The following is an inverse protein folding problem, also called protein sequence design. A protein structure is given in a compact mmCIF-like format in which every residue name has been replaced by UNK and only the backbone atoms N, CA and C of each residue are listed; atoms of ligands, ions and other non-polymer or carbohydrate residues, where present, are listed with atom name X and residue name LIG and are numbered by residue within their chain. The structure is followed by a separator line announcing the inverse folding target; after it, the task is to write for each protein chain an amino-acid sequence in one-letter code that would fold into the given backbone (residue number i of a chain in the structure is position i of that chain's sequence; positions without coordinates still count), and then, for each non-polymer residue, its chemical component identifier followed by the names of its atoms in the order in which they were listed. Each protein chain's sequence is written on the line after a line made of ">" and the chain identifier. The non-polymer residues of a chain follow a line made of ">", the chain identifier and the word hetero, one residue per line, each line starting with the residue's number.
data_IF_095838204471
#
_entry.id   IF_095838204471
#
_cell.length_a   1.000
_cell.length_b   1.000
_cell.length_c   1.000
_cell.angle_alpha   90.00
_cell.angle_beta   90.00
_cell.angle_gamma   90.00
#
_symmetry.space_group_name_H-M   'P 1'
#
loop_
_entity.id
_entity.type
_entity.pdbx_description
1 polymer ?
#
# COMPACT_ATOMS: atom_id res chain seq x y z
N UNK A 1 3.83 22.66 65.13
CA UNK A 1 3.12 22.39 66.21
C UNK A 1 2.24 20.75 65.99
N UNK A 2 2.40 19.94 66.61
CA UNK A 2 1.87 18.66 66.61
C UNK A 2 0.71 18.18 67.08
N UNK A 3 -0.52 18.01 66.79
CA UNK A 3 -1.68 16.88 67.56
C UNK A 3 -2.29 16.17 66.38
N UNK A 4 -2.62 15.17 65.93
CA UNK A 4 -2.74 13.93 66.73
C UNK A 4 -3.94 13.56 67.51
N UNK A 5 -4.58 12.61 66.90
CA UNK A 5 -5.48 11.39 67.69
C UNK A 5 -6.97 11.81 67.99
N UNK A 6 -8.22 11.30 67.36
CA UNK A 6 -8.91 10.67 67.72
C UNK A 6 -10.29 10.00 67.28
N UNK A 7 -10.81 8.72 66.68
CA UNK A 7 -10.80 7.10 67.31
C UNK A 7 -12.03 7.03 68.06
N UNK A 8 -11.80 5.53 67.95
CA UNK A 8 -13.53 4.86 68.17
C UNK A 8 -14.52 5.05 68.72
N UNK A 9 -15.49 4.18 68.72
CA UNK A 9 -15.74 2.87 68.30
C UNK A 9 -17.45 2.73 68.46
N UNK A 10 -17.90 1.36 67.25
CA UNK A 10 -18.31 -0.28 67.50
C UNK A 10 -19.38 -0.41 68.28
N UNK A 11 -19.58 -1.83 68.26
CA UNK A 11 -20.64 -2.63 69.04
C UNK A 11 -22.65 -2.06 68.59
N UNK A 12 -23.41 -2.76 68.70
CA UNK A 12 -23.39 -4.22 68.57
C UNK A 12 -25.11 -4.47 69.27
N UNK A 13 -25.80 -5.80 69.12
CA UNK A 13 -26.10 -6.50 68.18
C UNK A 13 -27.38 -7.50 68.24
N UNK A 14 -28.33 -8.18 67.37
CA UNK A 14 -29.15 -9.12 67.23
C UNK A 14 -30.51 -8.97 68.19
N UNK A 15 -31.62 -9.82 67.86
CA UNK A 15 -31.79 -11.04 67.26
C UNK A 15 -33.58 -10.96 66.67
N UNK A 16 -34.26 -12.03 66.37
CA UNK A 16 -35.16 -12.55 65.82
C UNK A 16 -36.09 -11.77 64.89
N UNK A 17 -37.22 -12.47 64.25
CA UNK A 17 -38.04 -14.04 64.90
C UNK A 17 -38.51 -14.74 63.46
N UNK A 18 -38.72 -15.98 63.74
CA UNK A 18 -39.03 -16.73 62.83
C UNK A 18 -40.44 -17.23 62.20
N UNK A 19 -40.36 -17.21 61.09
CA UNK A 19 -41.81 -18.13 60.43
C UNK A 19 -41.43 -18.95 59.71
N UNK A 20 -42.01 -20.45 59.37
CA UNK A 20 -42.36 -21.33 58.48
C UNK A 20 -43.59 -21.41 57.55
N UNK A 21 -43.64 -21.52 56.73
CA UNK A 21 -44.45 -22.13 56.29
C UNK A 21 -43.93 -23.22 54.83
N UNK A 22 -44.35 -24.14 54.87
CA UNK A 22 -44.41 -25.37 54.39
C UNK A 22 -45.36 -25.77 53.21
N UNK A 23 -44.96 -25.93 51.73
CA UNK A 23 -45.72 -26.36 50.87
C UNK A 23 -44.91 -26.81 49.66
N UNK A 24 -45.23 -28.05 49.65
CA UNK A 24 -45.02 -29.18 48.47
C UNK A 24 -43.87 -29.42 47.60
N UNK A 25 -43.20 -29.83 47.29
CA UNK A 25 -42.41 -30.16 46.10
C UNK A 25 -42.90 -30.49 45.12
N UNK A 26 -42.61 -29.91 43.59
CA UNK A 26 -43.23 -30.28 42.82
C UNK A 26 -41.66 -30.92 42.08
N UNK A 27 -41.21 -32.06 41.07
CA UNK A 27 -39.94 -32.49 40.57
C UNK A 27 -39.22 -31.26 39.95
N UNK A 28 -37.83 -31.51 40.44
CA UNK A 28 -37.04 -30.98 38.97
C UNK A 28 -36.73 -31.91 37.73
N UNK A 29 -37.81 -31.69 36.86
CA UNK A 29 -37.70 -32.23 35.76
C UNK A 29 -36.50 -31.82 35.06
N UNK A 30 -35.26 -32.26 35.11
CA UNK A 30 -34.66 -31.57 34.15
C UNK A 30 -34.93 -31.39 32.52
N UNK A 31 -35.24 -30.62 32.85
CA UNK A 31 -35.67 -30.08 31.08
C UNK A 31 -33.88 -30.27 30.42
N UNK A 32 -33.71 -30.65 29.79
CA UNK A 32 -32.52 -31.40 28.73
C UNK A 32 -33.03 -30.39 28.16
N UNK A 33 -32.85 -28.87 27.79
CA UNK A 33 -32.83 -27.70 27.21
C UNK A 33 -32.20 -28.90 25.59
N UNK A 34 -32.43 -29.37 24.65
CA UNK A 34 -32.54 -29.38 23.40
C UNK A 34 -32.51 -28.20 22.58
N UNK A 35 -31.54 -27.52 23.02
CA UNK A 35 -31.06 -26.46 21.86
C UNK A 35 -31.43 -27.60 20.31
N UNK A 36 -32.49 -26.70 19.76
CA UNK A 36 -32.97 -27.10 18.46
C UNK A 36 -32.14 -25.92 17.83
N UNK A 37 -30.61 -26.74 17.50
CA UNK A 37 -29.78 -25.75 16.61
C UNK A 37 -30.04 -25.35 15.42
N UNK A 38 -30.85 -24.19 14.99
CA UNK A 38 -31.17 -23.40 14.27
C UNK A 38 -30.01 -23.40 13.13
N UNK A 39 -30.70 -24.47 12.21
CA UNK A 39 -29.57 -24.36 11.16
C UNK A 39 -29.07 -23.08 10.46
N UNK A 40 -27.78 -22.51 10.58
CA UNK A 40 -27.81 -21.41 9.69
C UNK A 40 -27.44 -22.11 8.68
N UNK A 41 -27.64 -21.36 7.37
CA UNK A 41 -27.80 -21.82 6.22
C UNK A 41 -26.07 -21.79 6.16
N UNK A 42 -25.48 -22.55 5.49
CA UNK A 42 -24.10 -23.41 5.11
C UNK A 42 -23.89 -22.25 3.43
N UNK A 43 -22.62 -21.98 3.85
CA UNK A 43 -22.07 -21.16 2.75
C UNK A 43 -22.11 -22.60 0.94
N UNK A 44 -22.96 -22.25 0.10
CA UNK A 44 -22.72 -23.28 -0.72
C UNK A 44 -21.99 -22.62 -2.53
N UNK A 45 -20.74 -23.11 -2.07
CA UNK A 45 -19.84 -22.50 -3.30
C UNK A 45 -19.71 -23.78 -4.60
N UNK A 46 -20.02 -23.43 -5.54
CA UNK A 46 -19.96 -24.33 -6.29
C UNK A 46 -18.69 -23.50 -7.73
N UNK A 47 -18.48 -24.40 -8.25
CA UNK A 47 -17.67 -24.15 -9.61
C UNK A 47 -18.61 -24.37 -10.60
N UNK A 48 -19.08 -23.15 -11.57
CA UNK A 48 -19.84 -23.53 -12.36
C UNK A 48 -18.91 -24.08 -13.97
N UNK A 49 -17.95 -23.24 -14.08
CA UNK A 49 -16.77 -24.01 -15.19
C UNK A 49 -15.42 -23.54 -14.82
N UNK A 50 -14.59 -24.65 -15.54
CA UNK A 50 -13.07 -24.22 -15.14
C UNK A 50 -12.59 -24.76 -16.48
N UNK A 51 -11.82 -23.64 -17.02
CA UNK A 51 -11.48 -24.32 -18.84
C UNK A 51 -9.96 -23.18 -19.04
N UNK A 52 -9.40 -24.37 -19.65
CA UNK A 52 -8.20 -23.57 -20.70
C UNK A 52 -8.11 -22.22 -21.14
N UNK A 53 -7.36 -21.43 -20.78
CA UNK A 53 -7.77 -19.99 -21.88
C UNK A 53 -6.24 -20.02 -22.07
N UNK A 54 -6.17 -19.43 -23.94
CA UNK A 54 -4.61 -19.44 -24.62
C UNK A 54 -3.62 -20.32 -24.50
N UNK A 55 -2.52 -20.53 -25.30
CA UNK A 55 -1.30 -21.41 -25.30
C UNK A 55 -0.50 -21.23 -24.50
N UNK A 56 0.06 -22.39 -23.90
CA UNK A 56 1.21 -22.37 -23.04
C UNK A 56 2.15 -21.79 -23.35
N UNK A 57 2.63 -21.11 -22.58
CA UNK A 57 3.88 -20.02 -22.26
C UNK A 57 5.14 -20.31 -21.61
N UNK A 58 6.60 -20.42 -21.77
CA UNK A 58 7.63 -20.48 -21.08
C UNK A 58 7.53 -19.15 -20.86
N UNK A 59 8.37 -19.25 -19.41
CA UNK A 59 8.85 -18.15 -18.87
C UNK A 59 10.36 -18.51 -18.21
N UNK A 60 10.97 -17.70 -17.72
CA UNK A 60 12.36 -17.77 -17.27
C UNK A 60 12.22 -17.13 -15.77
N UNK A 61 12.34 -17.37 -14.64
CA UNK A 61 11.91 -16.57 -13.40
C UNK A 61 13.26 -17.18 -12.65
N UNK A 62 13.92 -16.23 -11.81
CA UNK A 62 15.07 -16.21 -10.65
C UNK A 62 14.72 -16.80 -9.76
N UNK A 63 14.93 -18.00 -8.75
CA UNK A 63 14.57 -18.74 -7.71
C UNK A 63 16.08 -18.53 -6.99
N UNK A 64 16.05 -17.78 -5.97
CA UNK A 64 17.39 -17.53 -5.46
C UNK A 64 18.80 -17.44 -6.32
N UNK A 65 19.79 -18.31 -6.33
CA UNK A 65 20.69 -17.87 -7.71
C UNK A 65 20.49 -18.72 -9.10
N UNK A 66 19.17 -19.33 -9.17
CA UNK A 66 18.57 -20.32 -10.11
C UNK A 66 18.05 -19.63 -10.83
N UNK A 67 18.11 -19.41 -12.55
CA UNK A 67 17.36 -19.11 -13.38
C UNK A 67 16.15 -21.35 -13.48
N UNK A 68 14.86 -20.90 -13.36
CA UNK A 68 14.27 -22.08 -13.46
C UNK A 68 13.11 -21.50 -14.45
N UNK A 69 12.98 -22.29 -15.52
CA UNK A 69 12.02 -22.48 -17.08
C UNK A 69 10.73 -22.82 -16.54
N UNK A 70 9.66 -22.12 -16.94
CA UNK A 70 7.91 -22.43 -16.16
C UNK A 70 7.70 -22.30 -17.22
N UNK A 71 6.69 -23.53 -17.40
CA UNK A 71 5.35 -23.67 -18.27
C UNK A 71 4.60 -23.01 -17.71
N UNK A 72 3.69 -21.82 -18.25
CA UNK A 72 2.47 -21.26 -17.89
C UNK A 72 1.45 -20.85 -18.63
N UNK A 73 0.34 -21.89 -18.09
CA UNK A 73 -1.20 -21.78 -18.71
C UNK A 73 -2.34 -20.93 -18.08
N UNK A 74 -3.05 -19.98 -18.92
CA UNK A 74 -3.90 -19.64 -18.19
C UNK A 74 -5.58 -20.43 -18.57
N UNK A 75 -6.10 -19.94 -17.02
CA UNK A 75 -7.39 -20.32 -17.16
C UNK A 75 -8.63 -19.63 -16.37
N UNK A 76 -9.50 -19.99 -16.66
CA UNK A 76 -10.57 -19.14 -16.56
C UNK A 76 -11.70 -20.21 -15.48
N UNK A 77 -11.66 -19.94 -14.73
CA UNK A 77 -12.78 -20.15 -13.52
C UNK A 77 -13.82 -19.53 -13.13
N UNK A 78 -15.09 -20.26 -13.16
CA UNK A 78 -16.26 -19.58 -12.73
C UNK A 78 -16.97 -20.07 -11.29
N UNK A 79 -17.22 -19.33 -10.21
CA UNK A 79 -18.07 -19.45 -8.80
C UNK A 79 -18.65 -19.19 -8.79
N UNK A 80 -20.00 -19.84 -8.73
CA UNK A 80 -21.07 -19.08 -8.03
C UNK A 80 -21.25 -19.77 -6.53
N UNK A 81 -22.22 -18.77 -5.29
CA UNK A 81 -22.41 -18.59 -4.65
C UNK A 81 -23.95 -19.13 -4.35
N UNK A 82 -24.12 -20.13 -4.39
CA UNK A 82 -25.91 -20.75 -4.55
C UNK A 82 -26.60 -21.07 -3.23
N UNK A 83 -25.89 -20.06 -2.14
CA UNK A 83 -26.63 -20.01 -0.82
C UNK A 83 -27.31 -18.91 -0.75
N UNK A 84 -27.76 -18.72 0.38
CA UNK A 84 -28.86 -17.49 0.79
C UNK A 84 -27.86 -16.39 1.68
N UNK A 85 -26.53 -16.66 1.82
CA UNK A 85 -25.74 -16.20 2.63
C UNK A 85 -24.48 -15.40 2.07
N UNK A 86 -24.39 -14.01 2.44
CA UNK A 86 -23.02 -13.39 1.86
C UNK A 86 -21.83 -14.20 2.49
N UNK A 87 -21.06 -14.81 1.72
CA UNK A 87 -19.66 -15.33 2.04
C UNK A 87 -18.92 -13.53 2.61
N UNK A 88 -18.47 -13.40 3.86
CA UNK A 88 -18.10 -12.22 4.39
C UNK A 88 -16.42 -12.49 4.68
N UNK A 89 -15.90 -13.90 4.45
CA UNK A 89 -14.57 -13.38 4.88
C UNK A 89 -14.06 -14.61 3.87
N UNK A 90 -12.48 -15.08 3.83
CA UNK A 90 -11.73 -15.56 2.87
C UNK A 90 -11.99 -17.09 2.40
N UNK A 91 -11.96 -17.24 1.40
CA UNK A 91 -12.38 -18.75 0.51
C UNK A 91 -10.47 -18.99 -0.03
N UNK A 92 -10.16 -20.13 -0.27
CA UNK A 92 -9.37 -20.69 -1.07
C UNK A 92 -9.61 -21.31 -2.15
N UNK A 93 -9.07 -20.90 -3.45
CA UNK A 93 -9.36 -21.98 -4.16
C UNK A 93 -7.85 -22.89 -4.60
N UNK A 94 -7.91 -23.68 -5.00
CA UNK A 94 -6.56 -25.05 -5.36
C UNK A 94 -6.47 -25.30 -6.17
N UNK A 95 -5.44 -25.61 -7.02
CA UNK A 95 -5.66 -26.05 -8.38
C UNK A 95 -4.50 -27.61 -8.25
N UNK A 96 -4.82 -28.13 -8.87
CA UNK A 96 -4.90 -30.02 -8.82
C UNK A 96 -3.63 -30.62 -10.18
N UNK A 97 -2.68 -30.71 -10.00
CA UNK A 97 -2.24 -31.87 -11.34
C UNK A 97 -2.05 -33.06 -11.12
N UNK A 98 -2.45 -33.70 -11.80
CA UNK A 98 -2.35 -35.44 -11.46
C UNK A 98 -1.77 -36.07 -12.91
N UNK A 99 -0.71 -36.12 -12.75
CA UNK A 99 0.02 -37.09 -14.04
C UNK A 99 -0.52 -38.68 -13.87
N UNK A 100 -0.45 -39.91 -14.66
CA UNK A 100 -0.69 -41.04 -14.47
C UNK A 100 0.38 -41.70 -13.56
N UNK A 101 0.59 -42.04 -12.47
CA UNK A 101 1.95 -42.40 -11.85
C UNK A 101 2.65 -42.10 -11.08
N UNK A 102 2.35 -40.54 -10.89
CA UNK A 102 3.39 -39.78 -9.96
C UNK A 102 2.35 -39.23 -9.03
N UNK A 103 2.51 -38.46 -7.97
CA UNK A 103 1.60 -38.38 -6.69
C UNK A 103 0.83 -36.65 -7.48
N UNK A 104 -0.11 -36.34 -7.06
CA UNK A 104 -0.73 -35.21 -7.15
C UNK A 104 0.04 -33.80 -6.94
N UNK A 105 0.27 -32.70 -8.18
CA UNK A 105 1.07 -31.59 -7.41
C UNK A 105 0.00 -30.58 -7.10
N UNK A 106 0.33 -29.67 -6.11
CA UNK A 106 -0.07 -28.04 -6.18
C UNK A 106 0.38 -27.33 -7.41
N UNK A 107 -0.12 -26.62 -7.96
CA UNK A 107 0.12 -25.42 -8.90
C UNK A 107 0.92 -24.18 -8.27
N UNK A 108 1.61 -23.42 -8.19
CA UNK A 108 1.40 -22.07 -7.85
C UNK A 108 0.15 -21.49 -8.55
N UNK A 109 -0.40 -20.85 -8.25
CA UNK A 109 -1.75 -19.96 -8.95
C UNK A 109 -1.12 -18.42 -8.66
N UNK A 110 -1.35 -18.00 -10.05
CA UNK A 110 -0.88 -16.45 -9.73
C UNK A 110 -2.55 -15.62 -10.01
N UNK A 111 -3.08 -14.53 -9.50
CA UNK A 111 -4.05 -13.48 -9.83
C UNK A 111 -4.17 -12.40 -8.38
N UNK A 112 -4.54 -11.34 -9.40
CA UNK A 112 -4.86 -10.04 -8.67
C UNK A 112 -3.29 -9.70 -7.88
N UNK A 113 -2.15 -9.81 -8.86
CA UNK A 113 -0.73 -9.60 -7.74
C UNK A 113 -0.06 -9.91 -7.42
N UNK A 114 -1.08 -11.62 -6.30
CA UNK A 114 -0.60 -12.21 -5.55
C UNK A 114 -0.55 -13.77 -6.20
N UNK A 115 0.34 -14.26 -5.52
CA UNK A 115 0.71 -15.43 -5.86
C UNK A 115 1.13 -16.45 -4.61
N UNK A 116 0.62 -17.41 -4.28
CA UNK A 116 0.15 -18.44 -3.80
C UNK A 116 0.46 -19.85 -4.22
N UNK A 117 -0.29 -20.88 -2.89
CA UNK A 117 -0.34 -22.05 -3.61
C UNK A 117 -1.77 -22.44 -4.15
N UNK A 118 -2.50 -21.23 -3.27
CA UNK A 118 -4.00 -21.17 -3.86
C UNK A 118 -4.73 -19.77 -3.72
N UNK A 119 -5.52 -19.29 -4.53
CA UNK A 119 -6.14 -18.21 -4.77
C UNK A 119 -7.13 -17.80 -3.47
N UNK A 120 -6.73 -16.92 -2.83
CA UNK A 120 -7.64 -15.91 -1.65
C UNK A 120 -9.05 -15.34 -2.39
N UNK A 121 -10.13 -15.70 -1.83
CA UNK A 121 -11.06 -14.73 -2.78
C UNK A 121 -11.60 -13.99 -1.28
N UNK A 122 -11.60 -12.96 -0.72
CA UNK A 122 -12.03 -11.85 0.25
C UNK A 122 -13.91 -12.32 0.78
N UNK A 123 -14.47 -11.89 -0.15
CA UNK A 123 -15.71 -12.08 -0.31
C UNK A 123 -16.84 -12.73 -1.38
N UNK A 124 -17.90 -13.36 -1.48
CA UNK A 124 -18.75 -13.52 -2.60
C UNK A 124 -20.32 -13.17 -2.41
N UNK A 125 -21.16 -12.50 -2.56
CA UNK A 125 -22.69 -12.11 -1.94
C UNK A 125 -23.47 -13.44 -2.34
N UNK A 126 -24.62 -13.51 -1.66
CA UNK A 126 -25.52 -14.75 -1.65
C UNK A 126 -25.88 -14.56 -3.23
N UNK A 127 -26.18 -15.49 -4.67
CA UNK A 127 -26.40 -15.79 -5.86
C UNK A 127 -25.09 -15.25 -6.76
N UNK A 128 -24.48 -14.15 -6.21
CA UNK A 128 -22.93 -13.78 -6.77
C UNK A 128 -22.38 -14.90 -7.69
N UNK A 129 -22.59 -14.52 -9.06
CA UNK A 129 -20.99 -15.58 -9.79
C UNK A 129 -19.92 -14.41 -10.37
N UNK A 130 -18.66 -15.10 -10.14
CA UNK A 130 -17.53 -14.40 -10.05
C UNK A 130 -16.68 -15.44 -11.42
N UNK A 131 -16.04 -14.54 -11.95
CA UNK A 131 -14.39 -14.89 -12.46
C UNK A 131 -13.31 -14.51 -12.24
N UNK A 132 -13.05 -15.65 -12.74
CA UNK A 132 -11.21 -15.46 -12.26
C UNK A 132 -10.32 -16.12 -13.41
N UNK A 133 -9.50 -15.45 -13.50
CA UNK A 133 -8.57 -15.39 -14.50
C UNK A 133 -7.63 -15.95 -13.31
N UNK A 134 -6.84 -17.01 -14.25
CA UNK A 134 -5.43 -17.40 -13.23
C UNK A 134 -4.58 -18.00 -14.09
N UNK A 135 -3.20 -17.44 -13.31
CA UNK A 135 -2.17 -17.91 -14.14
C UNK A 135 -2.11 -19.44 -13.18
N UNK A 136 -1.20 -20.76 -14.03
CA UNK A 136 -0.87 -21.67 -13.15
C UNK A 136 0.24 -22.11 -13.98
N UNK A 137 1.31 -22.08 -13.15
CA UNK A 137 3.23 -22.62 -13.38
C UNK A 137 3.15 -23.58 -13.28
N UNK A 138 4.32 -24.33 -13.38
CA UNK A 138 4.22 -25.49 -13.67
C UNK A 138 6.45 -25.66 -14.10
N UNK A 139 6.89 -26.24 -13.70
CA UNK A 139 8.51 -26.72 -13.83
C UNK A 139 8.42 -27.29 -15.36
N UNK A 140 9.52 -26.71 -15.96
CA UNK A 140 9.67 -27.19 -17.38
C UNK A 140 10.65 -28.91 -17.18
N UNK A 141 10.40 -29.34 -16.26
CA UNK A 141 10.85 -30.38 -16.10
C UNK A 141 9.61 -31.51 -16.39
N UNK A 142 8.78 -31.11 -16.40
CA UNK A 142 6.98 -31.68 -16.91
C UNK A 142 6.73 -31.42 -18.23
N UNK A 143 7.87 -31.01 -19.45
CA UNK A 143 7.54 -30.54 -20.60
C UNK A 143 7.09 -32.13 -21.18
N UNK A 144 6.48 -32.26 -22.16
CA UNK A 144 6.23 -32.92 -22.49
C UNK A 144 5.26 -34.45 -21.91
N UNK A 145 4.97 -33.96 -20.50
CA UNK A 145 3.42 -34.69 -20.45
C UNK A 145 2.32 -34.48 -20.38
N UNK A 146 1.35 -35.31 -20.12
CA UNK A 146 -0.22 -34.91 -20.05
C UNK A 146 -1.01 -35.82 -19.17
N UNK A 147 -1.96 -34.95 -18.45
CA UNK A 147 -2.74 -35.60 -17.56
C UNK A 147 -4.02 -34.95 -17.43
N UNK A 148 -4.61 -34.52 -15.94
CA UNK A 148 -5.82 -34.19 -15.66
C UNK A 148 -5.23 -32.62 -14.55
N UNK A 149 -6.03 -31.58 -14.81
CA UNK A 149 -5.80 -30.35 -14.07
C UNK A 149 -7.41 -30.44 -13.24
N UNK A 150 -7.94 -29.79 -12.17
CA UNK A 150 -8.78 -29.08 -11.60
C UNK A 150 -8.64 -28.99 -10.36
N UNK A 151 -9.39 -27.40 -10.35
CA UNK A 151 -9.52 -26.34 -9.02
C UNK A 151 -10.58 -27.02 -8.42
N UNK A 152 -10.28 -26.95 -6.63
CA UNK A 152 -10.92 -27.24 -5.98
C UNK A 152 -11.22 -26.12 -4.73
N UNK A 153 -12.11 -25.89 -4.39
CA UNK A 153 -12.72 -24.95 -2.66
C UNK A 153 -12.80 -25.30 -1.57
N UNK A 154 -11.88 -24.47 -0.30
CA UNK A 154 -11.51 -24.96 0.68
C UNK A 154 -11.78 -23.39 1.65
N UNK A 155 -11.99 -23.18 2.44
CA UNK A 155 -11.94 -21.89 3.13
C UNK A 155 -10.35 -22.00 3.94
N UNK A 156 -10.59 -20.66 4.76
CA UNK A 156 -9.10 -19.99 5.24
C UNK A 156 -8.73 -20.92 6.61
N UNK A 157 -9.84 -20.83 7.22
CA UNK A 157 -9.20 -20.86 9.03
C UNK A 157 -10.54 -22.24 10.05
N UNK A 158 -10.02 -23.72 9.06
CA UNK A 158 -11.26 -24.61 9.35
C UNK A 158 -11.16 -24.99 10.59
N UNK A 159 -9.97 -25.33 11.08
CA UNK A 159 -9.64 -26.00 12.85
C UNK A 159 -10.36 -24.82 13.84
N UNK A 160 -10.50 -24.25 13.84
CA UNK A 160 -11.73 -23.73 15.08
C UNK A 160 -12.53 -23.08 14.22
N UNK A 161 -13.67 -23.64 13.40
CA UNK A 161 -14.51 -23.18 12.89
C UNK A 161 -15.64 -23.95 13.53
N UNK A 162 -17.15 -23.45 13.79
CA UNK A 162 -18.03 -24.27 14.37
C UNK A 162 -18.51 -24.92 13.02
N UNK A 163 -19.13 -26.11 13.06
CA UNK A 163 -20.06 -26.67 11.98
C UNK A 163 -20.87 -26.03 10.62
N UNK A 164 -21.39 -25.29 11.46
CA UNK A 164 -22.37 -24.01 10.65
C UNK A 164 -21.34 -22.99 9.64
N UNK A 165 -19.99 -22.76 9.80
CA UNK A 165 -19.20 -22.27 9.24
C UNK A 165 -18.79 -23.10 7.60
N UNK A 166 -18.53 -24.12 7.55
CA UNK A 166 -17.45 -24.50 7.08
C UNK A 166 -18.29 -24.63 5.53
N UNK A 167 -17.08 -25.00 4.56
CA UNK A 167 -17.92 -25.97 3.50
C UNK A 167 -18.41 -26.96 3.58
N UNK A 168 -19.85 -27.71 2.59
CA UNK A 168 -19.56 -29.16 2.68
C UNK A 168 -18.56 -29.96 2.78
N UNK A 169 -17.67 -30.24 3.31
CA UNK A 169 -16.78 -31.27 3.19
C UNK A 169 -17.11 -32.67 2.25
N UNK A 170 -18.19 -32.93 2.76
CA UNK A 170 -19.08 -34.18 2.84
C UNK A 170 -19.77 -34.33 1.19
N UNK A 171 -19.51 -32.93 0.42
CA UNK A 171 -19.84 -32.85 -0.77
C UNK A 171 -18.76 -32.72 -2.19
N UNK A 172 -17.62 -33.06 -2.42
CA UNK A 172 -16.71 -33.07 -3.31
C UNK A 172 -17.27 -33.06 -4.33
N UNK A 173 -18.57 -32.85 -5.04
CA UNK A 173 -19.40 -32.76 -6.27
C UNK A 173 -19.69 -31.30 -6.46
N UNK A 174 -19.52 -30.30 -5.37
CA UNK A 174 -19.81 -28.80 -5.55
C UNK A 174 -18.85 -28.26 -5.20
N UNK A 175 -17.13 -28.68 -4.81
CA UNK A 175 -16.76 -27.56 -4.44
C UNK A 175 -15.30 -28.20 -5.61
N UNK A 176 -15.39 -29.07 -6.32
CA UNK A 176 -14.17 -29.95 -7.35
C UNK A 176 -14.57 -28.90 -8.73
N UNK A 177 -13.85 -28.72 -9.14
CA UNK A 177 -13.99 -28.56 -10.85
C UNK A 177 -14.25 -30.07 -11.66
N UNK A 178 -14.99 -29.68 -12.93
CA UNK A 178 -14.63 -30.85 -13.99
C UNK A 178 -13.31 -30.67 -13.74
N UNK A 179 -12.44 -32.34 -13.73
CA UNK A 179 -10.95 -32.47 -14.49
C UNK A 179 -10.90 -32.30 -16.08
N UNK A 180 -9.75 -31.52 -16.34
CA UNK A 180 -9.42 -30.91 -17.75
C UNK A 180 -8.14 -31.72 -18.46
N UNK A 181 -9.14 -32.45 -19.16
CA UNK A 181 -7.06 -32.85 -19.79
C UNK A 181 -6.38 -31.74 -20.23
N UNK A 182 -5.13 -32.20 -19.99
CA UNK A 182 -3.90 -31.17 -20.51
C UNK A 182 -2.66 -32.04 -21.17
N UNK A 183 -2.30 -31.34 -22.03
CA UNK A 183 -1.06 -31.99 -22.73
C UNK A 183 0.05 -31.16 -22.86
N UNK A 184 1.10 -30.87 -22.12
CA UNK A 184 2.14 -29.85 -22.13
C UNK A 184 3.16 -30.18 -23.66
N UNK A 185 3.54 -29.28 -24.12
CA UNK A 185 4.79 -28.98 -25.52
C UNK A 185 5.90 -30.08 -25.21
N UNK A 186 5.91 -31.18 -26.34
CA UNK A 186 6.99 -32.04 -26.21
C UNK A 186 8.66 -30.97 -25.76
N UNK A 187 9.25 -31.59 -25.30
CA UNK A 187 10.69 -30.85 -24.78
C UNK A 187 11.50 -31.02 -25.89
N UNK A 188 11.23 -29.91 -26.64
CA UNK A 188 12.47 -29.79 -27.80
C UNK A 188 13.56 -30.41 -27.79
N UNK A 189 14.49 -30.99 -28.76
CA UNK A 189 15.76 -30.96 -28.42
C UNK A 189 16.20 -30.06 -29.12
N UNK A 190 17.18 -29.53 -28.78
CA UNK A 190 18.22 -28.60 -29.60
C UNK A 190 18.83 -29.07 -30.31
N UNK A 191 18.08 -28.68 -31.37
CA UNK A 191 19.21 -29.06 -32.83
C UNK A 191 19.70 -27.98 -32.98
N UNK A 192 20.62 -27.71 -34.15
CA UNK A 192 21.64 -26.56 -34.12
C UNK A 192 20.81 -25.57 -35.39
N UNK A 193 20.97 -24.58 -34.98
CA UNK A 193 20.63 -23.59 -36.28
C UNK A 193 19.63 -23.44 -37.16
N UNK A 194 18.32 -23.53 -36.21
CA UNK A 194 16.91 -22.79 -36.53
C UNK A 194 16.99 -21.21 -36.35
N UNK A 195 16.88 -20.34 -36.77
CA UNK A 195 17.11 -18.77 -36.67
C UNK A 195 15.92 -18.23 -35.65
N UNK A 196 16.71 -17.56 -34.71
CA UNK A 196 15.54 -16.94 -34.35
C UNK A 196 14.73 -16.03 -35.01
N UNK A 197 13.55 -16.33 -35.07
CA UNK A 197 12.69 -15.42 -35.21
C UNK A 197 12.51 -14.67 -34.01
N UNK A 198 13.34 -13.58 -33.74
CA UNK A 198 13.53 -12.52 -32.86
C UNK A 198 11.94 -11.63 -32.93
N UNK A 199 11.33 -11.96 -32.32
CA UNK A 199 9.86 -11.13 -32.29
C UNK A 199 10.06 -10.12 -32.42
N UNK A 200 9.91 -8.80 -33.79
CA UNK A 200 10.16 -7.69 -33.72
C UNK A 200 10.10 -6.67 -32.17
N UNK A 201 10.82 -6.15 -31.96
CA UNK A 201 11.13 -5.72 -30.50
C UNK A 201 9.61 -4.98 -30.30
N UNK A 202 9.00 -5.56 -29.17
CA UNK A 202 7.83 -5.08 -29.48
C UNK A 202 7.50 -3.33 -28.43
N UNK A 203 7.07 -2.56 -29.15
CA UNK A 203 6.94 -0.90 -28.23
C UNK A 203 5.78 -1.16 -27.68
N UNK A 204 5.56 -0.40 -26.28
CA UNK A 204 5.01 -0.31 -25.14
C UNK A 204 4.60 0.87 -25.01
N UNK A 205 3.78 1.77 -24.27
CA UNK A 205 3.80 2.96 -24.03
C UNK A 205 3.35 2.72 -22.93
N UNK A 206 3.89 3.71 -22.11
CA UNK A 206 3.09 3.66 -20.20
C UNK A 206 2.22 4.54 -20.52
N UNK A 207 0.62 3.54 -19.99
CA UNK A 207 -0.45 4.29 -19.93
C UNK A 207 -0.86 4.36 -18.48
N UNK A 208 -1.73 5.35 -18.32
CA UNK A 208 -2.70 5.62 -17.07
C UNK A 208 -2.87 4.21 -16.00
N UNK A 209 -3.45 3.21 -16.57
CA UNK A 209 -3.15 2.17 -16.27
C UNK A 209 -1.85 1.39 -15.09
N UNK A 210 -0.72 1.92 -15.43
CA UNK A 210 0.58 1.82 -15.29
C UNK A 210 0.98 2.58 -13.90
N UNK A 211 0.35 4.07 -14.13
CA UNK A 211 0.78 4.84 -13.65
C UNK A 211 0.01 5.19 -11.64
N UNK A 212 -1.21 4.45 -12.29
CA UNK A 212 -1.79 4.07 -11.60
C UNK A 212 -1.91 3.08 -10.37
N UNK A 213 -1.60 1.32 -11.28
CA UNK A 213 -0.59 0.69 -10.68
C UNK A 213 0.39 0.80 -9.77
N UNK A 214 1.73 1.31 -10.32
CA UNK A 214 2.80 1.84 -9.77
C UNK A 214 2.47 3.08 -8.61
N UNK A 215 1.81 4.10 -8.81
CA UNK A 215 1.32 5.14 -7.65
C UNK A 215 0.62 4.50 -6.69
N UNK A 216 -0.22 3.74 -6.99
CA UNK A 216 -1.13 2.87 -5.56
C UNK A 216 0.01 1.96 -4.64
N UNK A 217 0.92 1.58 -4.98
CA UNK A 217 2.48 1.76 -4.44
C UNK A 217 3.17 2.60 -3.66
N UNK A 218 2.64 3.50 -3.84
CA UNK A 218 3.60 5.09 -3.13
C UNK A 218 2.41 5.43 -2.26
N UNK A 219 2.84 5.43 -0.99
CA UNK A 219 1.88 5.69 0.43
C UNK A 219 3.34 6.36 1.47
N UNK A 220 2.54 7.10 2.16
CA UNK A 220 2.71 7.60 3.51
C UNK A 220 2.60 8.92 3.95
N UNK A 221 3.41 9.23 4.68
CA UNK A 221 3.40 11.07 5.12
C UNK A 221 4.89 11.74 5.19
N UNK A 222 5.16 12.75 4.86
CA UNK A 222 6.17 13.64 5.40
C UNK A 222 5.55 14.87 6.07
N UNK A 223 6.55 14.91 7.35
CA UNK A 223 6.18 16.64 8.09
C UNK A 223 7.20 17.25 8.48
N UNK A 224 6.59 18.51 8.61
CA UNK A 224 7.43 19.53 8.58
C UNK A 224 7.55 20.46 9.77
N UNK A 225 7.93 20.60 10.78
CA UNK A 225 8.18 21.63 11.70
C UNK A 225 9.29 22.03 12.45
N UNK A 226 9.44 23.47 12.85
CA UNK A 226 10.57 23.84 13.19
C UNK A 226 10.32 24.83 13.82
N UNK A 227 8.91 25.53 14.07
CA UNK A 227 8.22 26.05 15.33
C UNK A 227 8.23 25.24 16.93
N UNK A 228 8.63 26.23 18.02
CA UNK A 228 8.55 25.39 19.29
C UNK A 228 6.81 25.13 19.92
N UNK A 229 5.96 25.80 19.15
CA UNK A 229 4.93 26.23 19.94
C UNK A 229 4.46 26.76 21.08
N UNK A 230 5.11 27.70 21.10
CA UNK A 230 4.99 28.42 21.65
C UNK A 230 3.61 29.19 21.46
N UNK A 231 2.71 29.30 22.41
CA UNK A 231 1.04 29.79 22.35
C UNK A 231 1.03 31.08 21.75
N UNK A 232 -0.33 31.08 20.73
CA UNK A 232 -0.26 32.37 20.32
C UNK A 232 -0.47 33.81 21.61
N UNK A 233 -1.27 33.36 22.80
CA UNK A 233 -1.15 34.29 23.97
C UNK A 233 0.38 35.03 23.90
N UNK A 234 1.20 34.06 23.53
CA UNK A 234 3.15 34.11 23.75
C UNK A 234 3.52 35.15 23.20
N UNK A 235 3.26 36.41 23.04
CA UNK A 235 3.54 37.71 22.26
C UNK A 235 4.65 38.17 22.45
N UNK A 236 5.77 37.44 23.11
CA UNK A 236 7.26 37.69 23.24
C UNK A 236 8.03 37.09 24.29
N UNK A 237 8.90 36.19 23.80
CA UNK A 237 10.25 35.10 24.51
C UNK A 237 11.13 35.58 24.52
N UNK A 238 12.06 34.73 25.66
CA UNK A 238 13.37 34.83 25.76
C UNK A 238 14.45 34.23 25.22
N UNK A 239 13.10 33.06 24.95
CA UNK A 239 13.96 31.32 24.43
C UNK A 239 13.33 31.71 22.71
N UNK A 240 14.78 31.43 22.14
CA UNK A 240 14.35 31.03 20.22
C UNK A 240 13.19 30.14 20.26
N UNK A 241 11.98 30.90 19.61
CA UNK A 241 11.15 30.03 18.93
C UNK A 241 11.70 28.30 17.81
N UNK A 242 12.75 27.98 17.81
CA UNK A 242 13.09 26.68 17.00
C UNK A 242 13.13 26.24 17.68
N UNK A 243 12.78 24.86 17.47
CA UNK A 243 12.62 23.44 17.74
C UNK A 243 13.19 22.62 16.34
N UNK A 244 14.15 21.61 16.87
CA UNK A 244 14.80 21.17 16.18
C UNK A 244 14.62 19.19 15.95
N UNK A 245 14.91 18.80 15.44
CA UNK A 245 14.59 17.43 15.16
C UNK A 245 13.29 16.45 14.89
N UNK A 246 12.12 17.70 14.33
CA UNK A 246 11.06 17.66 14.47
C UNK A 246 10.20 17.30 12.61
N UNK A 247 11.13 16.88 11.70
CA UNK A 247 10.91 17.10 9.78
C UNK A 247 11.18 15.23 9.74
N UNK A 248 9.81 14.97 9.41
CA UNK A 248 10.34 13.55 9.13
C UNK A 248 9.69 13.08 7.66
N UNK A 249 10.36 12.45 7.11
CA UNK A 249 9.71 11.65 5.42
C UNK A 249 9.24 9.72 6.09
N UNK A 250 8.82 9.51 5.97
CA UNK A 250 8.24 8.22 6.46
C UNK A 250 7.26 7.89 4.82
N UNK A 251 8.02 7.25 4.23
CA UNK A 251 7.42 6.97 2.65
C UNK A 251 7.56 5.50 2.59
N UNK A 252 6.59 4.62 1.85
CA UNK A 252 6.68 3.59 1.09
C UNK A 252 7.12 3.44 0.08
N UNK A 253 7.43 2.70 -0.94
CA UNK A 253 7.77 2.78 -2.08
C UNK A 253 7.93 1.22 -2.86
N UNK A 254 6.95 0.88 -3.10
CA UNK A 254 6.55 -0.81 -3.86
C UNK A 254 6.85 -1.45 -2.94
N UNK A 255 6.57 -1.35 -1.23
CA UNK A 255 6.42 -2.42 -0.34
C UNK A 255 7.48 -1.94 0.73
N UNK A 256 8.95 -1.31 0.22
CA UNK A 256 9.77 -1.38 0.71
C UNK A 256 9.36 0.05 1.86
N UNK A 257 9.85 0.27 2.93
CA UNK A 257 9.74 1.29 3.55
C UNK A 257 11.12 2.34 4.27
N UNK A 258 11.04 3.69 3.74
CA UNK A 258 11.61 4.67 3.88
C UNK A 258 11.52 5.30 4.90
N UNK A 259 12.20 5.47 6.11
CA UNK A 259 12.44 6.38 7.43
C UNK A 259 13.78 7.65 7.44
N UNK A 260 13.10 8.83 8.01
CA UNK A 260 14.29 9.30 8.16
C UNK A 260 13.90 10.86 8.78
N UNK A 261 14.65 11.41 9.99
CA UNK A 261 14.39 12.39 10.49
C UNK A 261 15.45 13.72 9.89
N UNK A 262 15.10 15.21 10.10
CA UNK A 262 15.74 15.85 9.54
C UNK A 262 15.44 17.45 10.14
N UNK A 263 16.47 18.27 9.49
CA UNK A 263 15.82 19.86 10.26
C UNK A 263 15.43 20.60 8.83
N UNK A 264 14.35 21.57 9.21
CA UNK A 264 14.65 22.67 8.74
C UNK A 264 15.34 23.95 9.03
N UNK A 265 15.95 24.79 8.86
CA UNK A 265 16.94 26.04 9.34
C UNK A 265 15.51 27.23 9.66
N UNK A 266 16.26 27.67 10.87
CA UNK A 266 15.49 28.80 10.97
C UNK A 266 15.73 29.99 9.97
N UNK A 267 14.71 30.22 9.59
CA UNK A 267 15.04 31.44 8.40
C UNK A 267 15.23 32.21 8.41
N UNK A 268 16.18 33.47 8.60
CA UNK A 268 16.76 34.35 9.48
C UNK A 268 17.32 35.87 8.17
N UNK A 269 16.54 36.91 8.40
CA UNK A 269 17.17 38.06 7.49
C UNK A 269 17.14 39.33 8.68
N UNK A 270 17.99 40.23 8.00
CA UNK A 270 18.50 41.86 9.30
C UNK A 270 17.51 42.65 7.99
N UNK A 271 17.20 43.57 8.88
CA UNK A 271 16.94 44.55 8.64
C UNK A 271 16.23 46.17 8.89
N UNK A 272 17.10 46.90 8.66
CA UNK A 272 16.73 48.32 9.41
C UNK A 272 17.19 48.56 11.20
N UNK A 273 17.75 47.30 11.54
CA UNK A 273 18.79 46.98 12.75
C UNK A 273 17.11 45.78 14.04
N UNK A 274 16.42 45.64 12.75
CA UNK A 274 15.60 44.80 13.33
C UNK A 274 15.47 43.10 12.57
N UNK A 275 15.88 42.00 13.17
CA UNK A 275 16.12 40.73 12.99
C UNK A 275 14.83 40.03 12.70
N UNK A 276 14.53 39.57 11.92
CA UNK A 276 13.21 38.70 11.81
C UNK A 276 13.92 37.03 11.32
N UNK A 277 12.86 36.34 11.91
CA UNK A 277 13.35 34.66 12.05
C UNK A 277 11.67 34.34 12.02
N UNK A 278 11.55 33.35 10.82
CA UNK A 278 10.74 32.34 10.88
C UNK A 278 10.66 30.82 10.78
N UNK A 279 9.64 30.22 11.36
CA UNK A 279 9.91 28.87 11.58
C UNK A 279 8.46 28.60 10.97
N UNK A 280 8.68 27.24 10.60
CA UNK A 280 7.72 26.45 9.87
C UNK A 280 6.55 25.63 10.83
N UNK A 281 5.69 25.85 10.89
CA UNK A 281 4.55 25.21 12.00
C UNK A 281 3.63 23.89 11.64
N UNK A 282 3.92 22.95 11.59
CA UNK A 282 3.36 21.70 11.80
C UNK A 282 2.61 21.38 10.08
N UNK A 283 3.69 21.36 9.25
CA UNK A 283 2.94 21.00 7.99
C UNK A 283 3.19 20.05 7.53
N UNK A 284 1.87 19.49 7.16
CA UNK A 284 2.04 17.93 6.88
C UNK A 284 1.37 17.51 5.25
N UNK A 285 1.93 16.63 4.74
CA UNK A 285 1.62 15.57 4.06
C UNK A 285 1.54 14.17 3.63
N UNK A 286 0.19 14.11 3.34
CA UNK A 286 0.09 12.36 3.23
C UNK A 286 -0.63 12.14 2.36
N UNK A 287 0.30 10.76 2.05
CA UNK A 287 -0.08 9.75 0.27
C UNK A 287 -1.07 8.88 0.89
N UNK A 288 -2.23 8.81 0.25
CA UNK A 288 -3.01 7.27 -0.06
C UNK A 288 -3.37 6.56 -0.63
N UNK A 289 -1.99 6.27 -1.29
CA UNK A 289 -2.01 5.59 -2.27
C UNK A 289 -2.44 3.62 -1.79
N UNK A 290 -3.44 3.84 -2.65
CA UNK A 290 -4.18 2.82 -2.11
C UNK A 290 -5.87 2.66 -1.83
N UNK A 291 -6.12 3.76 -0.97
CA UNK A 291 -7.28 3.65 -0.77
C UNK A 291 -8.36 5.26 -0.77
N UNK A 292 -8.75 5.04 -2.33
CA UNK A 292 -9.58 5.60 -2.59
C UNK A 292 -9.26 6.90 -3.55
N UNK A 293 -7.95 7.05 -3.25
CA UNK A 293 -7.38 7.95 -4.68
C UNK A 293 -6.47 7.48 -5.76
N UNK A 294 -6.55 7.86 -6.71
CA UNK A 294 -6.00 7.41 -7.85
C UNK A 294 -4.60 7.57 -8.00
N UNK A 295 -4.03 6.25 -8.17
CA UNK A 295 -2.00 5.84 -8.62
C UNK A 295 -1.89 7.08 -8.78
N UNK A 296 -2.66 7.52 -10.22
CA UNK A 296 -1.75 8.27 -10.95
C UNK A 296 -1.84 9.89 -10.65
N UNK A 297 -2.69 10.19 -9.17
CA UNK A 297 -2.41 11.55 -8.57
C UNK A 297 -1.41 11.46 -7.70
N UNK A 298 -0.77 10.35 -7.43
CA UNK A 298 0.67 10.60 -6.82
C UNK A 298 1.74 10.30 -7.84
N UNK A 299 1.34 9.57 -8.94
CA UNK A 299 2.77 9.16 -9.99
C UNK A 299 1.98 9.70 -11.21
N UNK A 300 2.23 10.77 -12.32
CA UNK A 300 2.65 10.36 -13.46
C UNK A 300 3.48 10.71 -14.42
N UNK A 301 3.31 10.60 -15.93
CA UNK A 301 4.60 11.78 -16.33
C UNK A 301 4.34 12.90 -16.59
N UNK A 302 5.46 13.59 -16.60
CA UNK A 302 5.47 15.12 -17.80
C UNK A 302 7.01 15.66 -17.85
N UNK A 303 7.16 15.90 -19.09
CA UNK A 303 8.24 16.29 -19.92
C UNK A 303 9.44 15.15 -19.90
N UNK A 304 8.89 13.55 -19.90
CA UNK A 304 9.42 12.60 -20.31
C UNK A 304 10.60 12.16 -18.86
N UNK A 305 9.88 12.44 -18.00
CA UNK A 305 10.30 12.19 -16.69
C UNK A 305 9.40 11.51 -15.45
N UNK A 306 9.35 10.46 -15.10
CA UNK A 306 8.35 10.17 -13.93
C UNK A 306 8.18 11.85 -13.07
N UNK A 307 6.49 11.42 -12.59
CA UNK A 307 6.86 12.57 -11.63
C UNK A 307 6.07 12.58 -10.62
N UNK A 308 6.31 12.51 -9.07
CA UNK A 308 6.01 12.09 -8.00
C UNK A 308 5.25 13.21 -7.43
N UNK A 309 3.89 13.53 -6.71
CA UNK A 309 3.47 14.96 -6.47
C UNK A 309 3.33 14.77 -4.83
N UNK A 310 4.13 15.33 -3.99
CA UNK A 310 3.56 15.51 -2.79
C UNK A 310 2.88 16.77 -2.52
N UNK A 311 1.47 16.30 -2.13
CA UNK A 311 0.81 17.60 -1.69
C UNK A 311 0.32 18.01 -0.66
N UNK A 312 1.15 18.93 0.57
CA UNK A 312 1.01 19.74 1.92
C UNK A 312 -0.40 20.06 1.98
N UNK A 313 -1.15 20.22 3.43
CA UNK A 313 -2.12 20.91 3.88
C UNK A 313 -1.47 22.37 4.08
N UNK A 314 -2.92 22.84 3.23
CA UNK A 314 -2.59 24.49 2.86
C UNK A 314 -3.98 24.98 3.19
N UNK A 315 -3.42 26.53 3.66
CA UNK A 315 -5.12 27.41 4.19
C UNK A 315 -5.07 27.21 5.36
N UNK A 316 -5.74 28.79 5.78
CA UNK A 316 -6.30 29.01 7.13
C UNK A 316 -5.66 28.82 8.44
N UNK A 317 -5.01 27.82 8.95
CA UNK A 317 -4.37 27.26 9.65
C UNK A 317 -2.49 27.06 9.75
N UNK A 318 -2.45 27.06 8.53
CA UNK A 318 -0.88 26.30 7.88
C UNK A 318 0.06 28.11 7.59
N UNK A 319 0.94 28.67 8.29
CA UNK A 319 1.25 29.67 8.23
C UNK A 319 3.47 29.38 8.55
N UNK A 320 3.96 29.85 8.34
CA UNK A 320 5.24 30.88 8.85
C UNK A 320 5.15 31.59 10.07
N UNK A 321 5.71 31.04 10.99
CA UNK A 321 5.38 32.22 12.37
C UNK A 321 6.86 32.87 12.16
N UNK A 322 6.52 34.41 12.01
CA UNK A 322 7.14 35.35 12.13
C UNK A 322 7.46 35.96 13.46
N UNK A 323 8.96 36.38 13.54
CA UNK A 323 9.43 36.42 15.20
C UNK A 323 10.34 37.60 14.82
N UNK A 324 10.34 39.14 15.48
CA UNK A 324 11.23 39.91 15.32
C UNK A 324 11.95 39.99 17.06
N UNK A 325 13.36 39.43 16.73
CA UNK A 325 14.56 39.23 18.04
C UNK A 325 14.96 40.84 18.38
N UNK A 326 15.16 41.29 19.04
CA UNK A 326 15.43 42.59 19.32
C UNK A 326 15.48 42.27 20.80
N UNK A 327 16.99 42.92 21.44
CA UNK A 327 17.69 43.37 22.33
C UNK A 327 17.38 42.36 23.69
N UNK A 328 17.49 40.72 23.02
CA UNK A 328 17.32 39.57 23.51
C UNK A 328 15.85 38.60 23.74
N UNK A 329 15.30 39.47 23.03
CA UNK A 329 13.64 38.75 23.26
C UNK A 329 13.15 38.70 22.02
N UNK A 330 12.52 37.52 21.60
CA UNK A 330 11.95 37.46 20.46
C UNK A 330 10.16 37.85 20.35
N UNK A 331 9.85 38.49 19.19
CA UNK A 331 8.53 39.16 19.34
C UNK A 331 7.90 39.00 18.17
N UNK A 332 6.66 38.21 18.49
CA UNK A 332 5.51 37.70 17.92
C UNK A 332 4.94 38.63 16.53
N UNK A 333 4.11 39.86 17.77
CA UNK A 333 3.29 41.04 16.96
C UNK A 333 4.38 42.31 16.62
N UNK A 334 5.51 41.88 16.07
CA UNK A 334 6.36 42.68 15.49
C UNK A 334 7.04 42.36 13.93
N UNK A 335 6.68 41.12 13.96
CA UNK A 335 6.85 40.32 12.72
C UNK A 335 5.91 39.71 11.95
N UNK A 336 5.49 39.84 10.35
CA UNK A 336 4.15 39.27 10.00
C UNK A 336 4.34 37.98 9.58
N UNK A 337 3.30 37.35 10.33
CA UNK A 337 3.18 36.34 9.82
C UNK A 337 2.99 35.56 8.44
N UNK A 338 3.00 34.54 7.63
CA UNK A 338 3.25 34.00 6.15
C UNK A 338 2.38 33.15 6.01
N UNK A 339 1.02 33.27 5.33
CA UNK A 339 0.32 32.40 4.82
C UNK A 339 0.45 31.20 4.23
N UNK A 340 0.82 30.27 3.68
CA UNK A 340 1.00 29.19 3.08
C UNK A 340 -0.37 28.81 2.52
N UNK A 341 0.08 29.28 0.74
CA UNK A 341 -1.49 29.55 -0.11
C UNK A 341 -1.50 28.37 -0.79
N UNK A 342 -0.37 27.56 -1.32
CA UNK A 342 -0.32 26.49 -2.38
C UNK A 342 1.33 25.60 -2.14
N UNK A 343 1.00 24.38 -1.39
CA UNK A 343 2.76 24.10 -1.32
C UNK A 343 2.56 22.21 -2.10
N UNK A 344 2.96 22.27 -3.31
CA UNK A 344 3.27 21.27 -4.09
C UNK A 344 4.75 20.76 -3.70
N UNK A 345 5.35 19.48 -3.73
CA UNK A 345 6.43 19.49 -4.06
C UNK A 345 6.54 18.38 -5.28
N UNK A 346 7.20 18.19 -6.57
CA UNK A 346 7.38 17.42 -7.75
C UNK A 346 8.31 16.70 -8.18
N UNK A 347 8.67 15.85 -7.60
CA UNK A 347 9.96 14.82 -7.19
C UNK A 347 10.03 14.24 -9.05
N UNK A 348 10.85 14.59 -9.87
CA UNK A 348 11.25 14.18 -11.38
C UNK A 348 12.30 13.32 -11.47
N UNK A 349 12.02 11.71 -11.65
CA UNK A 349 13.24 11.06 -11.81
C UNK A 349 13.27 10.59 -13.37
N UNK A 350 14.31 10.77 -13.90
CA UNK A 350 14.62 10.66 -15.15
C UNK A 350 14.88 8.94 -15.74
N UNK A 351 13.84 8.35 -16.25
CA UNK A 351 13.61 6.99 -16.51
C UNK A 351 14.65 6.85 -17.30
N UNK A 352 15.27 5.55 -17.23
CA UNK A 352 16.49 4.74 -17.55
C UNK A 352 16.26 3.35 -17.62
N UNK A 353 17.52 2.49 -18.43
CA UNK A 353 16.71 1.17 -18.57
C UNK A 353 17.97 0.76 -17.68
N UNK A 354 17.83 -0.18 -16.31
CA UNK A 354 19.08 -0.89 -15.75
C UNK A 354 18.94 -2.38 -15.79
N UNK A 355 19.59 -2.92 -16.05
CA UNK A 355 20.17 -4.77 -16.21
C UNK A 355 19.04 -4.96 -17.01
N UNK A 356 17.71 -4.44 -17.86
CA UNK A 356 16.73 -4.68 -18.96
C UNK A 356 15.20 -4.27 -18.03
N UNK A 357 15.18 -4.03 -16.03
CA UNK A 357 14.52 -3.27 -15.55
C UNK A 357 13.99 -1.51 -16.21
N UNK A 358 12.95 -1.07 -15.56
CA UNK A 358 12.94 0.10 -15.63
C UNK A 358 13.70 1.10 -13.92
N UNK A 359 14.34 1.47 -14.57
CA UNK A 359 14.66 2.54 -13.56
C UNK A 359 15.39 3.89 -13.76
N UNK A 360 15.63 4.77 -12.88
CA UNK A 360 15.86 6.42 -13.18
C UNK A 360 17.57 6.39 -12.84
N UNK A 361 17.78 7.96 -13.42
CA UNK A 361 19.30 7.87 -13.31
C UNK A 361 19.44 9.29 -12.54
N UNK A 362 18.69 9.79 -12.75
CA UNK A 362 18.64 11.65 -11.66
C UNK A 362 17.19 11.99 -11.28
N UNK A 363 17.65 12.26 -10.34
CA UNK A 363 16.11 13.27 -9.47
C UNK A 363 16.56 14.04 -9.19
N UNK A 364 15.47 14.82 -9.55
CA UNK A 364 15.17 16.86 -9.35
C UNK A 364 13.57 16.85 -8.56
N UNK A 365 13.62 17.47 -7.24
CA UNK A 365 12.63 17.95 -6.85
C UNK A 365 12.61 19.84 -7.04
N UNK A 366 11.01 19.41 -7.12
CA UNK A 366 10.50 21.27 -7.70
C UNK A 366 9.46 21.21 -6.26
N UNK A 367 9.79 22.23 -5.95
CA UNK A 367 8.49 22.79 -5.31
C UNK A 367 8.03 23.90 -5.54
N UNK A 368 6.70 24.16 -5.42
CA UNK A 368 5.58 24.79 -5.70
C UNK A 368 5.15 25.23 -4.81
N UNK A 369 5.62 26.74 -4.39
CA UNK A 369 5.62 27.02 -2.92
C UNK A 369 4.75 28.81 -3.30
N UNK A 370 3.54 28.97 -2.60
CA UNK A 370 2.52 30.76 -2.90
C UNK A 370 2.67 30.74 -1.61
N UNK A 371 3.43 31.78 -1.34
CA UNK A 371 3.17 32.39 0.20
C UNK A 371 3.05 34.03 0.21
N UNK A 372 2.17 34.55 1.31
CA UNK A 372 1.66 35.89 1.32
C UNK A 372 1.73 36.30 2.45
N UNK A 373 1.68 37.61 2.49
CA UNK A 373 2.13 37.96 4.32
C UNK A 373 0.32 37.89 4.87
N UNK A 374 -0.13 37.91 6.03
CA UNK A 374 -1.33 37.95 6.47
C UNK A 374 -1.46 39.89 6.88
N UNK A 375 -1.99 40.24 6.29
CA UNK A 375 -2.83 41.47 6.22
C UNK A 375 -2.10 42.43 5.91
N UNK A 376 -2.12 43.94 6.09
CA UNK A 376 -2.04 45.11 5.02
C UNK A 376 -0.12 45.17 4.76
N UNK A 377 0.60 44.37 5.01
CA UNK A 377 2.22 44.16 5.23
C UNK A 377 2.95 44.35 3.71
N UNK A 378 2.10 43.86 2.90
CA UNK A 378 2.32 43.07 1.48
C UNK A 378 3.24 45.00 0.80
N UNK A 379 4.73 44.89 1.38
CA UNK A 379 5.35 45.75 0.85
C UNK A 379 6.58 45.82 0.13
N UNK A 380 7.51 46.45 -0.80
CA UNK A 380 8.19 46.06 -1.32
C UNK A 380 9.12 45.60 -0.59
N UNK A 381 10.03 46.20 0.57
CA UNK A 381 10.68 45.35 1.57
C UNK A 381 10.70 43.92 1.80
N UNK A 382 9.47 43.32 2.01
CA UNK A 382 8.84 42.23 2.38
C UNK A 382 8.97 41.21 1.44
N UNK A 383 9.29 41.59 0.06
CA UNK A 383 9.01 40.55 -1.14
C UNK A 383 10.41 39.94 -1.46
N UNK A 384 11.61 40.60 -0.22
CA UNK A 384 12.99 39.80 -0.47
C UNK A 384 13.70 38.37 0.81
N UNK A 385 12.25 38.90 1.78
CA UNK A 385 12.01 38.24 2.50
C UNK A 385 11.05 36.75 2.09
N UNK A 386 9.99 37.06 1.55
CA UNK A 386 9.61 35.97 0.45
C UNK A 386 10.05 35.18 -0.91
N UNK A 387 11.63 35.73 -1.27
CA UNK A 387 12.57 35.38 -2.11
C UNK A 387 13.34 34.37 -1.04
N UNK A 388 13.69 35.13 -0.19
CA UNK A 388 14.53 34.19 0.70
C UNK A 388 14.05 33.03 1.26
N UNK A 389 13.13 32.98 1.81
CA UNK A 389 12.31 31.71 2.05
C UNK A 389 12.02 31.17 1.75
N UNK A 390 11.28 31.21 0.65
CA UNK A 390 11.02 30.39 -0.40
C UNK A 390 11.96 30.00 -0.74
N UNK A 391 13.60 30.46 -1.09
CA UNK A 391 14.59 29.32 -1.47
C UNK A 391 15.27 28.30 -0.45
N UNK A 392 15.19 28.77 0.99
CA UNK A 392 15.92 28.29 2.40
C UNK A 392 14.30 26.88 2.02
N UNK A 393 13.24 27.13 2.18
CA UNK A 393 12.14 26.34 1.75
C UNK A 393 12.57 24.71 0.60
N UNK A 394 13.19 25.88 -0.35
CA UNK A 394 13.37 24.55 -1.50
C UNK A 394 15.03 24.08 -1.05
N UNK A 395 15.71 24.59 -0.58
CA UNK A 395 17.23 23.79 -0.76
C UNK A 395 17.09 22.72 0.15
N UNK A 396 16.72 23.34 1.61
CA UNK A 396 16.41 22.41 2.48
C UNK A 396 16.01 20.68 1.98
N UNK A 397 14.41 21.34 1.76
CA UNK A 397 13.47 19.81 1.68
C UNK A 397 13.91 18.97 0.05
N UNK A 398 14.71 19.89 -0.69
CA UNK A 398 15.29 19.29 -1.90
C UNK A 398 16.50 17.66 -0.73
N UNK A 399 17.31 18.93 -0.33
CA UNK A 399 18.48 17.87 0.46
C UNK A 399 17.67 17.01 1.20
N UNK A 400 16.35 16.79 2.01
CA UNK A 400 16.31 15.79 2.55
C UNK A 400 15.29 14.67 1.71
N UNK A 401 14.53 15.13 0.78
CA UNK A 401 14.31 13.92 -0.04
C UNK A 401 14.85 13.35 -1.06
N UNK A 402 16.03 13.97 -1.60
CA UNK A 402 16.75 13.20 -3.20
C UNK A 402 17.35 12.14 -1.94
N UNK A 403 18.07 12.40 -0.76
CA UNK A 403 19.07 10.68 -0.37
C UNK A 403 18.24 9.96 -0.41
N UNK A 404 16.51 9.74 -0.09
CA UNK A 404 15.96 8.87 -0.12
C UNK A 404 15.37 8.23 -1.34
N UNK A 405 15.52 8.78 -2.55
CA UNK A 405 15.33 8.08 -3.81
C UNK A 405 17.34 7.58 -4.21
N UNK A 406 18.00 8.05 -3.70
CA UNK A 406 19.44 7.58 -3.84
C UNK A 406 19.73 6.31 -2.98
N UNK A 407 18.66 5.97 -1.92
CA UNK A 407 19.02 5.08 -1.07
C UNK A 407 18.39 3.35 -2.27
N UNK A 408 19.91 2.19 -2.16
CA UNK A 408 19.34 1.68 -3.19
C UNK A 408 18.35 0.25 -3.09
N UNK A 409 17.97 0.48 -1.64
CA UNK A 409 16.62 -0.05 -1.84
C UNK A 409 15.35 -0.15 -1.88
N UNK A 410 14.84 1.65 -1.93
CA UNK A 410 14.10 2.27 -2.59
C UNK A 410 14.11 2.17 -4.13
N UNK A 411 14.93 2.65 -4.38
CA UNK A 411 15.87 2.50 -5.82
C UNK A 411 14.99 0.80 -6.54
N UNK A 412 15.81 0.11 -5.73
CA UNK A 412 14.82 -1.12 -6.54
C UNK A 412 13.90 -1.75 -5.98
N UNK A 413 12.99 -1.56 -5.18
CA UNK A 413 12.01 -1.40 -5.11
C UNK A 413 10.60 -0.73 -6.20
N UNK A 414 11.32 0.53 -6.61
CA UNK A 414 10.97 1.05 -7.50
C UNK A 414 11.00 0.32 -9.13
N UNK A 415 11.92 -0.40 -9.36
CA UNK A 415 12.57 -0.74 -10.40
C UNK A 415 11.68 -1.98 -10.55
N UNK A 416 12.10 -2.87 -9.36
CA UNK A 416 10.22 -4.44 -9.27
C UNK A 416 9.22 -4.40 -9.58
N UNK A 417 8.56 -2.80 -8.45
CA UNK A 417 7.43 -2.74 -8.58
C UNK A 417 6.62 -2.36 -10.09
N UNK A 418 7.74 -1.30 -10.87
CA UNK A 418 7.34 -0.99 -12.20
C UNK A 418 7.81 -2.05 -13.10
N UNK A 419 8.34 -2.97 -12.72
CA UNK A 419 8.84 -3.89 -13.93
C UNK A 419 7.33 -5.01 -13.52
N UNK A 420 6.99 -5.46 -12.12
CA UNK A 420 5.94 -6.24 -12.31
C UNK A 420 4.28 -5.25 -12.35
N UNK A 421 4.10 -3.82 -12.72
CA UNK A 421 3.09 -3.13 -13.46
C UNK A 421 3.12 -3.56 -14.85
N UNK A 422 4.35 -3.72 -15.35
CA UNK A 422 4.83 -3.60 -17.09
C UNK A 422 4.56 -5.17 -17.28
N UNK A 423 4.54 -6.40 -16.68
CA UNK A 423 4.05 -7.43 -16.39
C UNK A 423 2.86 -7.71 -16.58
N UNK A 424 1.96 -7.10 -15.29
CA UNK A 424 0.69 -7.43 -15.29
C UNK A 424 0.13 -6.79 -16.70
N UNK A 425 0.34 -5.70 -16.83
CA UNK A 425 -0.67 -5.22 -17.71
C UNK A 425 -0.21 -5.21 -19.32
N UNK A 426 1.21 -6.05 -19.65
CA UNK A 426 1.56 -5.64 -20.77
C UNK A 426 2.67 -7.21 -21.37
N UNK A 427 2.48 -8.26 -20.57
CA UNK A 427 3.46 -9.38 -20.53
C UNK A 427 4.60 -8.98 -20.72
N UNK A 428 5.16 -7.64 -20.23
CA UNK A 428 6.96 -7.32 -20.72
C UNK A 428 7.61 -8.52 -19.35
N UNK A 429 8.87 -8.53 -20.32
CA UNK A 429 9.37 -9.34 -19.56
C UNK A 429 11.34 -8.79 -19.34
N UNK A 430 11.87 -8.36 -20.36
CA UNK A 430 12.41 -7.26 -20.16
C UNK A 430 12.62 -6.44 -21.18
N UNK A 431 13.47 -4.90 -20.83
CA UNK A 431 13.44 -3.91 -21.87
C UNK A 431 14.74 -3.70 -22.16
N UNK A 432 14.75 -3.47 -23.90
CA UNK A 432 15.80 -3.06 -24.26
C UNK A 432 16.18 -1.75 -24.51
N UNK A 433 15.47 -0.95 -25.15
CA UNK A 433 15.30 0.37 -25.33
C UNK A 433 14.05 1.01 -24.59
N UNK A 434 14.53 2.57 -24.47
CA UNK A 434 13.54 3.38 -23.63
C UNK A 434 13.64 5.17 -24.54
N UNK A 435 12.32 5.53 -25.08
CA UNK A 435 12.06 6.84 -25.52
C UNK A 435 11.16 7.39 -24.68
N UNK A 436 11.49 8.98 -24.00
CA UNK A 436 10.90 9.73 -23.55
C UNK A 436 10.84 10.99 -24.05
N UNK A 437 9.55 11.03 -24.79
CA UNK A 437 9.04 12.62 -25.60
C UNK A 437 7.79 13.22 -25.11
N UNK A 438 8.13 14.39 -24.73
CA UNK A 438 6.58 15.27 -23.83
C UNK A 438 6.01 14.65 -22.67
N UNK A 439 4.81 14.24 -23.15
CA UNK A 439 4.42 13.29 -21.45
C UNK A 439 4.02 12.19 -21.73
N UNK A 440 4.68 11.49 -22.68
CA UNK A 440 4.83 10.26 -22.72
C UNK A 440 6.49 9.35 -22.79
N UNK A 441 6.28 7.72 -22.13
CA UNK A 441 7.77 7.25 -21.73
C UNK A 441 7.12 6.06 -22.72
N UNK A 442 7.92 5.45 -24.11
CA UNK A 442 7.69 4.51 -25.02
C UNK A 442 8.64 3.42 -24.82
N UNK A 443 8.61 2.24 -24.55
CA UNK A 443 9.52 1.05 -24.19
C UNK A 443 9.69 0.15 -25.58
N UNK A 444 10.91 -0.61 -25.97
CA UNK A 444 10.89 -1.25 -26.40
C UNK A 444 11.65 -2.99 -25.49
N UNK A 445 10.49 -3.48 -26.27
CA UNK A 445 10.89 -4.50 -24.95
C UNK A 445 10.58 -6.26 -26.20
N UNK A 446 10.78 -7.39 -24.92
CA UNK A 446 10.75 -8.70 -25.05
C UNK A 446 10.54 -9.08 -23.71
#
# INVERSE_FOLDING_TARGET
>A
MRLKDFFWSVFMIFPMMFLLVVSSALAQTAQTATRTVQAMPLADLKVLSFRLVGDIRLSTEIRGRNRVTLCNQQVLLEIKNDSRVNITRSFRIYFFYEIPGLPSYFFQAASEGRRGRFLNVNSLNAGETRRFYVMLSLPESYLGTSGQMYAFLDLADEEFMAPYGRIQESNENNNQSPKLDFRLPPRQAQVQGQNLQIQPPRTVNITEGFLDLLGSTINGRVHLNNDNGHSDDDHFTNTNPFRANDCSINLNVAGENYSGSFNLPEIYFEKSGCHYHYYVRDLDCVLRGGAGELGREVLNIQSGKFMIKLPFETGGRVELRGWEYTLGTYYDLSAPDIDIVRLDFYIYLTPVIREGKLSYSDIQVVPDLDIRFTGALDTVFMNDALFRIRSAMRDHIQAAIRPMFLDPRIKQAFEDGAMDALRSLFGVSRLVSLRAEEDQIVIECR
#
